data_IF_198665104964
#
_entry.id   IF_198665104964
#
_cell.length_a   1.000
_cell.length_b   1.000
_cell.length_c   1.000
_cell.angle_alpha   90.00
_cell.angle_beta   90.00
_cell.angle_gamma   90.00
#
_symmetry.space_group_name_H-M   'P 1'
#
loop_
_entity.id
_entity.type
_entity.pdbx_description
1 polymer ?
#
# COMPACT_ATOMS: atom_id res chain seq x y z
N UNK A 1 9.84 24.68 30.90
CA UNK A 1 10.02 23.79 30.19
C UNK A 1 8.90 22.17 30.07
N UNK A 2 8.63 22.93 28.50
CA UNK A 2 7.30 21.20 28.01
C UNK A 2 8.05 20.02 28.45
N UNK A 3 7.54 19.06 29.14
CA UNK A 3 8.18 17.75 29.16
C UNK A 3 7.45 17.17 28.03
N UNK A 4 8.74 16.81 27.25
CA UNK A 4 8.49 15.92 26.01
C UNK A 4 7.91 14.37 26.72
N UNK A 5 7.25 13.65 26.49
CA UNK A 5 7.00 12.64 26.73
C UNK A 5 7.54 12.07 25.70
N UNK A 6 9.30 11.29 25.95
CA UNK A 6 9.66 10.44 24.93
C UNK A 6 8.62 8.91 24.92
N UNK A 7 7.19 8.67 24.03
CA UNK A 7 6.44 7.93 23.66
C UNK A 7 7.40 7.16 22.97
N UNK A 8 7.67 5.54 23.97
CA UNK A 8 8.55 4.61 23.15
C UNK A 8 8.22 4.46 21.67
N UNK A 9 9.27 4.49 20.84
CA UNK A 9 8.31 4.30 19.00
C UNK A 9 8.04 2.44 19.69
N UNK A 10 7.00 2.03 19.78
CA UNK A 10 6.39 0.94 19.18
C UNK A 10 6.83 0.67 17.83
N UNK A 11 7.49 -0.56 17.74
CA UNK A 11 7.76 -1.25 16.51
C UNK A 11 6.07 -1.32 16.14
N UNK A 12 5.77 -0.46 15.04
CA UNK A 12 4.21 -0.86 14.43
C UNK A 12 4.31 -1.85 13.01
N UNK A 13 4.18 -2.65 13.68
CA UNK A 13 3.35 -3.59 12.28
C UNK A 13 2.64 -3.28 12.19
N UNK A 14 2.55 -3.51 11.06
CA UNK A 14 1.58 -3.42 9.94
C UNK A 14 0.16 -4.52 10.22
N UNK A 15 -1.14 -3.64 10.29
CA UNK A 15 -2.41 -4.70 11.22
C UNK A 15 -2.48 -5.38 10.39
N UNK A 16 -2.34 -4.87 8.75
CA UNK A 16 -3.14 -5.72 7.65
C UNK A 16 -2.57 -6.82 7.20
N UNK A 17 -1.06 -6.31 6.89
CA UNK A 17 0.18 -7.18 6.41
C UNK A 17 0.44 -8.51 7.02
N UNK A 18 0.31 -8.22 8.55
CA UNK A 18 1.06 -9.16 9.15
C UNK A 18 0.07 -10.93 9.50
N UNK A 19 -1.39 -10.37 8.52
CA UNK A 19 -2.59 -11.82 8.62
C UNK A 19 -2.59 -11.86 7.20
N UNK A 20 -1.45 -11.18 6.59
CA UNK A 20 -1.55 -11.78 4.68
C UNK A 20 -0.98 -13.30 4.67
N UNK A 21 -1.33 -14.41 4.64
CA UNK A 21 -0.61 -15.96 4.57
C UNK A 21 -0.97 -16.37 3.05
N UNK A 22 0.22 -16.35 2.55
CA UNK A 22 0.28 -16.77 1.19
C UNK A 22 0.09 -18.88 1.07
N UNK A 23 -0.33 -19.35 1.93
CA UNK A 23 -1.21 -20.37 1.92
C UNK A 23 -2.86 -20.13 1.97
N UNK A 24 -3.16 -18.86 2.25
CA UNK A 24 -4.89 -18.23 2.04
C UNK A 24 -5.16 -17.96 0.57
N UNK A 25 -6.29 -17.74 0.29
CA UNK A 25 -6.76 -16.95 -1.01
C UNK A 25 -6.51 -15.70 -0.72
N UNK A 26 -5.91 -14.59 -1.50
CA UNK A 26 -5.45 -13.50 -1.05
C UNK A 26 -6.68 -12.45 -1.31
N UNK A 27 -7.98 -12.83 -1.96
CA UNK A 27 -9.13 -12.34 -1.67
C UNK A 27 -10.13 -12.38 -0.49
N UNK A 28 -9.47 -13.21 0.52
CA UNK A 28 -9.75 -12.94 1.94
C UNK A 28 -9.16 -12.23 2.38
N UNK A 29 -8.18 -11.40 2.17
CA UNK A 29 -6.91 -10.50 2.88
C UNK A 29 -7.41 -9.36 3.03
N UNK A 30 -7.75 -8.63 4.48
CA UNK A 30 -7.53 -7.27 4.85
C UNK A 30 -6.52 -6.37 3.86
N UNK A 31 -7.49 -5.31 2.83
CA UNK A 31 -6.85 -4.64 2.23
C UNK A 31 -6.92 -5.01 0.66
N UNK A 32 -7.50 -5.97 0.88
CA UNK A 32 -7.75 -7.16 -0.83
C UNK A 32 -9.14 -6.94 -1.39
N UNK A 33 -10.04 -6.45 -2.33
CA UNK A 33 -10.95 -6.27 -2.94
C UNK A 33 -10.79 -7.16 -4.41
N UNK A 34 -11.45 -8.27 -4.47
CA UNK A 34 -11.59 -9.07 -5.85
C UNK A 34 -12.70 -9.04 -6.45
N UNK A 35 -12.84 -9.42 -8.17
CA UNK A 35 -13.81 -9.38 -8.73
C UNK A 35 -14.10 -10.92 -8.82
N UNK A 36 -15.74 -11.32 -9.46
CA UNK A 36 -16.24 -12.21 -9.65
C UNK A 36 -15.28 -13.78 -10.02
N UNK A 37 -13.77 -12.98 -10.81
CA UNK A 37 -12.85 -13.92 -11.53
C UNK A 37 -11.77 -13.80 -10.45
N UNK A 38 -12.09 -13.53 -9.28
CA UNK A 38 -10.76 -13.84 -8.14
C UNK A 38 -9.62 -12.80 -8.73
N UNK A 39 -9.56 -12.27 -9.58
CA UNK A 39 -9.14 -11.15 -9.99
C UNK A 39 -8.90 -9.70 -8.65
N UNK A 40 -8.04 -9.42 -8.25
CA UNK A 40 -7.62 -8.20 -7.77
C UNK A 40 -7.62 -6.62 -8.68
N UNK A 41 -8.81 -6.12 -7.96
CA UNK A 41 -9.69 -5.14 -8.23
C UNK A 41 -9.57 -3.80 -7.45
N UNK A 42 -8.72 -4.25 -6.30
CA UNK A 42 -8.63 -2.97 -5.03
C UNK A 42 -7.79 -3.26 -4.28
N UNK A 43 -6.85 -2.58 -3.83
CA UNK A 43 -5.76 -2.77 -3.02
C UNK A 43 -5.73 -1.16 -1.99
N UNK A 44 -5.89 -1.68 -0.53
CA UNK A 44 -6.10 -0.81 0.22
C UNK A 44 -4.62 -1.00 1.15
N UNK A 45 -3.64 -0.37 1.18
CA UNK A 45 -2.69 -0.09 2.18
C UNK A 45 -2.24 1.53 2.52
N UNK A 46 -3.31 1.75 2.94
CA UNK A 46 -2.97 2.80 3.85
C UNK A 46 -3.06 2.60 5.15
N UNK A 47 -2.03 3.22 6.38
CA UNK A 47 -1.95 3.63 7.51
C UNK A 47 -1.04 2.23 7.89
N UNK A 48 -0.42 1.62 6.62
CA UNK A 48 0.60 0.26 7.05
C UNK A 48 2.21 0.91 7.28
N UNK A 49 2.44 1.72 7.27
CA UNK A 49 3.14 2.40 7.93
C UNK A 49 4.80 1.90 7.06
N UNK A 50 4.72 1.96 5.95
CA UNK A 50 5.54 0.85 4.78
C UNK A 50 6.65 2.07 4.63
N UNK A 51 7.48 1.85 5.41
CA UNK A 51 9.13 2.78 4.79
C UNK A 51 9.58 1.26 4.34
N UNK A 52 9.92 2.03 2.98
CA UNK A 52 10.91 1.36 2.26
C UNK A 52 10.45 1.75 0.62
N UNK A 53 11.00 2.22 -0.66
CA UNK A 53 11.12 2.72 -1.37
C UNK A 53 10.11 1.99 -2.89
N UNK A 54 8.79 2.34 -3.06
CA UNK A 54 8.49 1.68 -3.96
C UNK A 54 9.10 2.10 -5.78
N UNK A 55 9.60 1.49 -6.19
CA UNK A 55 10.26 1.35 -7.73
C UNK A 55 9.64 0.95 -9.04
N UNK A 56 9.93 1.10 -9.87
CA UNK A 56 9.22 0.56 -11.08
C UNK A 56 8.82 -0.84 -11.45
N UNK A 57 9.68 -1.92 -10.79
CA UNK A 57 9.90 -2.87 -10.37
C UNK A 57 9.23 -3.70 -9.71
N UNK A 58 8.21 -2.85 -8.51
CA UNK A 58 7.69 -3.58 -7.43
C UNK A 58 6.73 -4.15 -7.72
N UNK A 59 6.31 -5.33 -7.69
CA UNK A 59 5.20 -6.24 -7.78
C UNK A 59 3.66 -5.82 -7.91
N UNK A 60 3.62 -4.50 -7.09
CA UNK A 60 2.20 -3.93 -7.01
C UNK A 60 1.62 -3.66 -8.62
N UNK A 61 2.63 -3.37 -9.61
CA UNK A 61 2.59 -2.72 -10.83
C UNK A 61 2.01 -3.90 -11.84
N UNK A 62 2.32 -5.39 -11.45
CA UNK A 62 1.75 -6.46 -12.17
C UNK A 62 0.35 -6.40 -11.71
N UNK A 63 -0.46 -6.10 -11.10
CA UNK A 63 -1.60 -5.72 -10.89
C UNK A 63 -2.60 -5.30 -11.48
N UNK A 64 -2.54 -5.77 -13.18
CA UNK A 64 -3.07 -4.89 -13.91
C UNK A 64 -4.33 -5.15 -14.05
N UNK A 65 -5.40 -5.70 -13.29
CA UNK A 65 -6.70 -5.26 -12.99
C UNK A 65 -7.03 -4.61 -11.80
N UNK A 66 -5.86 -3.99 -11.68
CA UNK A 66 -6.54 -2.82 -10.23
C UNK A 66 -6.96 -1.81 -10.63
N UNK A 67 -8.21 -1.45 -10.25
CA UNK A 67 -8.70 -0.42 -10.05
C UNK A 67 -9.03 0.58 -8.87
N UNK A 68 -8.82 0.15 -8.21
CA UNK A 68 -8.68 0.94 -7.07
C UNK A 68 -7.34 0.66 -6.16
N UNK A 69 -7.00 2.10 -6.04
CA UNK A 69 -5.00 1.83 -4.96
C UNK A 69 -4.95 3.12 -4.06
N UNK A 70 -5.06 2.55 -2.90
CA UNK A 70 -4.66 3.36 -1.65
C UNK A 70 -3.65 3.04 -1.06
N UNK A 71 -2.75 4.15 -0.77
CA UNK A 71 -1.63 4.00 -0.60
C UNK A 71 -1.05 5.61 0.39
N UNK A 72 -2.52 5.91 0.80
CA UNK A 72 -2.37 7.16 2.05
C UNK A 72 -1.67 6.75 3.33
N UNK A 73 -1.36 8.38 4.10
CA UNK A 73 -0.42 7.74 4.93
C UNK A 73 0.12 6.77 5.34
N UNK A 74 1.11 6.69 4.31
CA UNK A 74 2.51 5.88 4.35
C UNK A 74 3.65 6.71 4.57
N UNK A 75 4.98 6.67 4.44
CA UNK A 75 6.12 7.20 5.00
C UNK A 75 6.97 6.70 3.54
N UNK A 76 6.38 6.75 2.10
CA UNK A 76 7.57 6.14 1.02
C UNK A 76 8.71 7.25 1.50
N UNK A 77 9.53 7.14 1.20
CA UNK A 77 11.09 7.95 1.28
C UNK A 77 11.73 8.27 -0.46
N UNK A 78 10.98 8.04 -1.05
CA UNK A 78 11.20 7.65 -2.88
C UNK A 78 10.55 8.44 -3.68
N UNK A 79 11.12 8.95 -4.70
CA UNK A 79 10.23 9.39 -5.98
C UNK A 79 9.09 8.43 -6.45
N UNK A 80 8.01 9.57 -6.94
CA UNK A 80 6.95 8.90 -7.54
C UNK A 80 7.67 7.88 -8.88
N UNK A 81 6.92 6.75 -8.66
CA UNK A 81 7.54 5.32 -9.48
C UNK A 81 6.65 5.78 -10.94
N UNK A 82 7.43 5.54 -11.75
CA UNK A 82 6.89 5.47 -13.34
C UNK A 82 6.20 4.25 -13.30
N UNK A 83 6.44 3.15 -12.82
CA UNK A 83 5.73 1.74 -12.96
C UNK A 83 4.24 1.68 -12.83
N UNK A 84 3.30 3.27 -12.38
CA UNK A 84 2.34 3.33 -12.14
C UNK A 84 1.13 3.19 -13.67
N UNK A 85 2.23 3.61 -14.62
CA UNK A 85 1.36 3.52 -16.06
C UNK A 85 1.53 2.23 -16.76
N UNK A 86 1.56 0.99 -16.02
CA UNK A 86 1.30 -0.77 -16.42
C UNK A 86 -0.26 -0.89 -15.00
N UNK A 87 -0.43 0.30 -14.81
CA UNK A 87 -1.78 -0.07 -14.07
C UNK A 87 -3.24 0.53 -15.23
N UNK A 88 -3.29 0.07 -16.07
CA UNK A 88 -3.86 0.18 -16.96
C UNK A 88 -5.41 0.51 -16.68
N UNK A 89 -5.74 0.12 -15.74
CA UNK A 89 -7.56 -0.05 -15.65
C UNK A 89 -7.38 0.90 -14.00
N UNK A 90 -6.66 1.38 -13.86
CA UNK A 90 -6.66 2.51 -12.47
C UNK A 90 -7.76 3.72 -12.91
N UNK A 91 -9.04 3.25 -11.71
CA UNK A 91 -9.36 4.79 -11.90
C UNK A 91 -9.77 5.53 -10.87
N UNK A 92 -8.98 5.09 -9.46
CA UNK A 92 -9.22 5.60 -8.09
C UNK A 92 -7.72 5.31 -7.54
N UNK A 93 -6.93 6.49 -7.27
CA UNK A 93 -5.61 6.55 -6.79
C UNK A 93 -5.51 7.53 -5.36
N UNK A 94 -5.52 7.18 -4.21
CA UNK A 94 -4.96 8.10 -3.57
C UNK A 94 -4.15 7.77 -2.87
N UNK A 95 -2.83 9.20 -2.79
CA UNK A 95 -1.49 9.08 -2.36
C UNK A 95 -1.81 10.34 -1.43
N UNK A 96 -2.65 10.72 -0.32
CA UNK A 96 -2.52 11.61 0.35
C UNK A 96 -1.87 11.12 2.09
N UNK A 97 -0.93 12.33 1.75
CA UNK A 97 0.49 11.85 3.02
C UNK A 97 0.90 10.28 2.97
N UNK A 98 1.43 10.75 1.66
CA UNK A 98 2.48 8.97 1.24
C UNK A 98 3.65 9.14 1.06
N UNK A 99 4.34 10.36 1.30
CA UNK A 99 5.57 10.61 1.35
C UNK A 99 6.74 10.88 0.39
N UNK A 100 6.20 10.70 -0.59
CA UNK A 100 6.43 10.82 -2.15
C UNK A 100 7.21 11.67 -2.00
N UNK A 101 8.32 11.80 -2.72
CA UNK A 101 9.34 13.04 -3.01
C UNK A 101 9.50 13.66 -4.74
N UNK A 102 9.62 14.92 -4.94
CA UNK A 102 9.46 15.26 -6.50
C UNK A 102 10.75 15.52 -7.00
#
# INVERSE_FOLDING_TARGET
MSKRSAKAAARIESEKLVKWNQSTDCCSWDGITCNADGQVIGLDLSEQLTSGAIDKSNCLFRLRHLQQLNLAYNSFKSKFPSGFENLANLRYLNLSNAGFTG
#
